data_IF_838595006138
#
_entry.id   IF_838595006138
#
_cell.length_a   1.000
_cell.length_b   1.000
_cell.length_c   1.000
_cell.angle_alpha   90.00
_cell.angle_beta   90.00
_cell.angle_gamma   90.00
#
_symmetry.space_group_name_H-M   'P 1'
#
loop_
_entity.id
_entity.type
_entity.pdbx_description
1 polymer ?
#
# COMPACT_ATOMS: atom_id res chain seq x y z
N UNK A 1 3.15 47.86 -31.12
CA UNK A 1 3.05 47.55 -29.87
C UNK A 1 1.87 46.15 -29.86
N UNK A 2 1.32 45.33 -30.88
CA UNK A 2 1.25 44.62 -30.90
C UNK A 2 1.82 43.05 -30.69
N UNK A 3 2.83 43.11 -31.02
CA UNK A 3 3.90 42.04 -30.83
C UNK A 3 3.75 41.94 -29.38
N UNK A 4 4.04 42.73 -28.21
CA UNK A 4 4.17 43.05 -26.67
C UNK A 4 3.53 41.37 -25.64
N UNK A 5 2.15 41.51 -26.49
CA UNK A 5 0.78 40.82 -26.07
C UNK A 5 1.17 39.13 -25.95
N UNK A 6 1.62 38.76 -27.16
CA UNK A 6 1.58 37.61 -27.50
C UNK A 6 2.27 36.68 -26.68
N UNK A 7 3.61 37.55 -26.10
CA UNK A 7 4.96 36.78 -25.24
C UNK A 7 4.54 36.78 -23.95
N UNK A 8 3.10 37.72 -23.54
CA UNK A 8 3.28 37.33 -21.97
C UNK A 8 2.24 35.80 -21.86
N UNK A 9 1.10 35.91 -22.55
CA UNK A 9 0.05 35.24 -22.81
C UNK A 9 1.35 33.12 -22.99
N UNK A 10 2.03 32.90 -23.65
CA UNK A 10 3.05 32.28 -23.61
C UNK A 10 3.79 32.03 -22.39
N UNK A 11 4.02 32.64 -21.76
CA UNK A 11 4.52 32.94 -20.68
C UNK A 11 4.36 32.50 -19.34
N UNK A 12 2.55 32.59 -19.33
CA UNK A 12 1.44 32.91 -18.32
C UNK A 12 1.21 30.99 -18.84
N UNK A 13 1.03 30.84 -19.76
CA UNK A 13 0.74 29.15 -20.47
C UNK A 13 2.17 28.32 -19.94
N UNK A 14 3.36 28.70 -19.96
CA UNK A 14 4.01 28.01 -19.50
C UNK A 14 4.44 28.13 -17.49
N UNK A 15 3.57 28.90 -17.38
CA UNK A 15 4.10 28.44 -15.64
C UNK A 15 3.03 27.37 -15.29
N UNK A 16 1.73 27.06 -16.13
CA UNK A 16 0.77 26.54 -15.34
C UNK A 16 0.74 24.76 -15.56
N UNK A 17 2.02 24.81 -16.40
CA UNK A 17 2.55 23.16 -16.70
C UNK A 17 3.28 22.45 -15.15
N UNK A 18 3.64 22.66 -14.06
CA UNK A 18 3.96 22.59 -13.28
C UNK A 18 3.85 22.22 -11.80
N UNK A 19 2.64 22.21 -11.38
CA UNK A 19 1.74 21.94 -10.51
C UNK A 19 1.23 20.55 -10.15
N UNK A 20 1.42 19.77 -10.79
CA UNK A 20 1.09 18.20 -10.13
C UNK A 20 1.67 16.89 -9.65
N UNK A 21 2.85 17.08 -9.34
CA UNK A 21 3.51 16.05 -9.49
C UNK A 21 3.92 15.95 -7.59
N UNK A 22 3.74 16.53 -7.32
CA UNK A 22 3.99 16.52 -5.65
C UNK A 22 2.68 15.73 -4.64
N UNK A 23 1.34 15.77 -5.10
CA UNK A 23 0.71 15.44 -4.43
C UNK A 23 0.10 13.98 -4.35
N UNK A 24 0.52 13.13 -5.33
CA UNK A 24 0.18 11.94 -5.65
C UNK A 24 1.46 10.74 -4.59
N UNK A 25 2.67 11.29 -4.55
CA UNK A 25 3.60 10.77 -3.58
C UNK A 25 3.47 11.22 -2.16
N UNK A 26 3.28 12.21 -1.98
CA UNK A 26 2.53 12.41 -0.18
C UNK A 26 1.54 12.07 -0.08
N UNK A 27 0.62 11.25 -0.89
CA UNK A 27 -0.63 10.37 -0.26
C UNK A 27 0.05 9.15 -0.18
N UNK A 28 0.76 8.43 -0.57
CA UNK A 28 1.30 7.30 -0.40
C UNK A 28 2.28 7.28 0.62
N UNK A 29 3.45 8.26 0.53
CA UNK A 29 4.16 8.33 2.11
C UNK A 29 3.01 8.35 3.66
N UNK A 30 2.13 8.92 3.20
CA UNK A 30 1.36 9.34 4.21
C UNK A 30 0.89 8.21 4.87
N UNK A 31 -0.05 7.46 3.76
CA UNK A 31 -0.73 5.79 3.73
C UNK A 31 0.10 4.98 4.86
N UNK A 32 1.62 4.89 4.02
CA UNK A 32 2.50 3.59 4.54
C UNK A 32 2.96 4.04 6.46
N UNK A 33 3.21 5.44 6.49
CA UNK A 33 3.63 6.13 8.15
C UNK A 33 2.50 5.75 8.88
N UNK A 34 1.06 6.09 8.28
CA UNK A 34 0.06 5.60 9.24
C UNK A 34 0.43 4.28 9.65
N UNK A 35 -0.09 3.33 8.95
CA UNK A 35 0.08 1.99 8.55
C UNK A 35 1.47 1.37 9.83
N UNK A 36 2.58 1.93 9.37
CA UNK A 36 3.76 2.07 9.44
C UNK A 36 3.47 2.15 11.40
N UNK A 37 2.98 3.11 11.53
CA UNK A 37 2.80 3.92 13.32
C UNK A 37 2.12 2.91 14.05
N UNK A 38 0.73 2.72 13.03
CA UNK A 38 -0.71 1.70 14.25
C UNK A 38 0.05 0.50 14.43
N UNK A 39 1.10 -0.22 13.36
CA UNK A 39 1.97 -1.27 13.58
C UNK A 39 2.66 -1.27 14.95
N UNK A 40 3.16 -0.12 14.51
CA UNK A 40 4.27 -0.25 15.83
C UNK A 40 3.78 -0.31 17.54
N UNK A 41 2.70 0.86 17.35
CA UNK A 41 1.72 1.28 18.56
C UNK A 41 1.25 -0.41 19.32
N UNK A 42 0.59 -0.95 18.52
CA UNK A 42 -0.01 -2.57 18.77
C UNK A 42 1.14 -3.21 18.88
N UNK A 43 2.40 -3.32 18.53
CA UNK A 43 3.81 -4.26 18.81
C UNK A 43 4.32 -3.74 20.40
N UNK A 44 4.44 -2.21 20.44
CA UNK A 44 4.52 -1.75 21.78
C UNK A 44 3.74 -1.97 23.18
N UNK A 45 2.50 -2.18 22.77
CA UNK A 45 1.09 -2.54 23.87
C UNK A 45 1.69 -3.15 24.95
N UNK A 46 1.25 -3.30 26.19
CA UNK A 46 1.07 -4.14 26.82
C UNK A 46 0.24 -5.31 26.60
N UNK A 47 -0.48 -5.10 25.51
CA UNK A 47 -2.01 -6.14 25.21
C UNK A 47 -1.09 -7.88 24.79
N UNK A 48 -2.28 -8.37 25.02
CA UNK A 48 -1.56 -10.15 25.20
C UNK A 48 -1.08 -10.23 23.70
N UNK A 49 0.13 -11.48 23.66
CA UNK A 49 -0.01 -12.11 22.11
C UNK A 49 -1.14 -12.19 21.16
N UNK A 50 -2.33 -12.45 21.42
CA UNK A 50 -3.53 -12.65 20.62
C UNK A 50 -4.38 -12.07 20.34
N UNK A 51 -4.29 -11.18 21.25
CA UNK A 51 -4.70 -9.24 21.16
C UNK A 51 -4.07 -8.90 20.53
N UNK A 52 -2.90 -8.40 19.75
CA UNK A 52 -1.47 -7.79 18.98
C UNK A 52 -2.08 -9.04 17.76
N UNK A 53 -2.37 -9.90 17.38
CA UNK A 53 -2.26 -10.70 16.54
C UNK A 53 -3.72 -10.29 15.86
N UNK A 54 -4.52 -10.09 16.33
CA UNK A 54 -6.28 -9.81 15.72
C UNK A 54 -5.85 -8.26 15.19
N UNK A 55 -5.79 -7.46 16.18
CA UNK A 55 -5.19 -5.74 15.70
C UNK A 55 -4.44 -5.88 14.29
N UNK A 56 -3.09 -6.68 14.25
CA UNK A 56 -2.61 -6.71 13.28
C UNK A 56 -2.81 -7.66 12.00
N UNK A 57 -3.97 -8.08 11.97
CA UNK A 57 -4.83 -8.73 11.56
C UNK A 57 -5.51 -7.55 10.70
N UNK A 58 -6.76 -6.97 11.16
CA UNK A 58 -7.15 -5.93 10.57
C UNK A 58 -6.21 -4.98 10.13
N UNK A 59 -5.18 -4.33 10.12
CA UNK A 59 -4.52 -3.61 9.32
C UNK A 59 -4.00 -4.52 8.15
N UNK A 60 -3.67 -5.36 8.16
CA UNK A 60 -3.46 -6.26 7.27
C UNK A 60 -4.71 -6.14 5.86
N UNK A 61 -6.17 -6.41 6.57
CA UNK A 61 -7.03 -6.43 5.49
C UNK A 61 -7.26 -5.17 5.09
N UNK A 62 -6.73 -3.76 6.15
CA UNK A 62 -7.15 -3.05 5.42
C UNK A 62 -6.08 -2.45 4.50
N UNK A 63 -4.88 -3.13 4.49
CA UNK A 63 -3.50 -2.26 4.15
C UNK A 63 -2.90 -2.82 2.89
N UNK A 64 -3.64 -4.39 2.79
CA UNK A 64 -3.03 -5.07 1.85
C UNK A 64 -3.76 -5.82 0.46
N UNK A 65 -3.03 -5.69 -0.62
CA UNK A 65 -4.40 -6.26 -1.69
C UNK A 65 -4.08 -7.49 -1.46
N UNK A 66 -4.64 -8.80 -0.73
CA UNK A 66 -3.97 -9.61 -0.17
C UNK A 66 -4.77 -10.50 -1.62
N UNK A 67 -6.29 -10.36 -2.06
CA UNK A 67 -6.39 -11.30 -3.63
C UNK A 67 -5.50 -10.94 -4.48
N UNK A 68 -5.35 -9.98 -4.93
CA UNK A 68 -4.42 -9.44 -5.90
C UNK A 68 -3.07 -9.95 -5.48
N UNK A 69 -1.85 -10.06 -4.50
CA UNK A 69 -1.11 -11.08 -4.12
C UNK A 69 -1.24 -12.55 -4.82
N UNK A 70 -2.29 -13.04 -3.70
CA UNK A 70 -2.62 -14.55 -3.79
C UNK A 70 -2.71 -14.87 -5.22
N UNK A 71 -3.28 -14.01 -6.25
CA UNK A 71 -3.70 -14.35 -7.55
C UNK A 71 -2.13 -14.27 -9.12
N UNK A 72 -1.20 -13.29 -8.07
CA UNK A 72 0.01 -13.12 -8.37
C UNK A 72 0.95 -14.52 -8.05
N UNK A 73 0.41 -15.07 -7.33
CA UNK A 73 1.65 -16.25 -6.70
C UNK A 73 0.99 -17.46 -7.07
N UNK A 74 -0.38 -17.84 -7.51
CA UNK A 74 -0.90 -18.71 -8.76
C UNK A 74 0.29 -18.86 -10.06
N UNK A 75 0.44 -17.62 -10.43
CA UNK A 75 1.49 -17.53 -11.79
C UNK A 75 0.67 -17.80 -13.07
N UNK A 76 0.97 -19.09 -13.67
CA UNK A 76 -0.03 -19.64 -14.82
C UNK A 76 -1.25 -19.94 -14.51
N UNK A 77 -1.22 -20.81 -13.45
CA UNK A 77 -2.28 -21.35 -13.05
C UNK A 77 -3.86 -21.15 -12.57
N UNK A 78 -3.66 -20.03 -12.49
CA UNK A 78 -4.73 -18.82 -12.63
C UNK A 78 -5.31 -18.82 -13.75
N UNK A 79 -5.25 -19.14 -14.95
CA UNK A 79 -6.45 -19.13 -16.11
C UNK A 79 -6.52 -20.56 -16.01
N UNK A 80 -6.45 -21.74 -15.63
CA UNK A 80 -6.84 -22.77 -15.40
C UNK A 80 -8.03 -23.37 -14.46
N UNK A 81 -7.98 -22.65 -13.30
CA UNK A 81 -9.28 -22.57 -12.25
C UNK A 81 -10.60 -21.69 -12.93
N UNK A 82 -11.64 -22.32 -12.61
CA UNK A 82 -13.17 -22.27 -12.53
C UNK A 82 -13.10 -20.88 -11.56
N UNK A 83 -14.37 -20.49 -11.66
CA UNK A 83 -14.52 -19.01 -10.64
C UNK A 83 -15.04 -19.60 -9.59
N UNK A 84 -15.31 -20.69 -8.70
CA UNK A 84 -15.57 -21.78 -7.75
C UNK A 84 -14.47 -21.85 -7.23
N UNK A 85 -13.25 -22.26 -7.87
CA UNK A 85 -11.70 -22.63 -7.54
C UNK A 85 -11.13 -21.50 -6.92
N UNK A 86 -11.37 -20.61 -7.53
CA UNK A 86 -10.86 -19.19 -7.82
C UNK A 86 -11.46 -18.64 -6.24
N UNK A 87 -12.26 -18.51 -6.31
CA UNK A 87 -13.11 -17.94 -4.73
C UNK A 87 -12.83 -19.09 -3.69
N UNK A 88 -12.40 -19.90 -3.51
CA UNK A 88 -12.02 -20.99 -2.91
C UNK A 88 -10.49 -20.39 -2.37
N UNK A 89 -9.68 -20.84 -3.37
CA UNK A 89 -8.70 -20.06 -3.28
C UNK A 89 -8.46 -18.94 -2.54
N UNK A 90 -9.46 -17.75 -3.21
CA UNK A 90 -9.18 -16.62 -2.05
C UNK A 90 -9.13 -16.94 -0.75
N UNK A 91 -10.12 -17.30 -0.16
CA UNK A 91 -10.52 -17.59 1.22
C UNK A 91 -9.66 -17.93 1.75
N UNK A 92 -8.95 -19.16 0.83
CA UNK A 92 -7.82 -19.78 2.13
C UNK A 92 -6.94 -19.13 1.94
N UNK A 93 -6.00 -18.16 1.09
CA UNK A 93 -5.03 -17.53 0.73
C UNK A 93 -5.22 -16.55 1.77
N UNK A 94 -6.22 -15.87 2.00
CA UNK A 94 -6.38 -14.71 3.33
C UNK A 94 -6.50 -15.12 4.32
N UNK A 95 -7.36 -16.13 4.80
CA UNK A 95 -6.82 -16.67 5.95
C UNK A 95 -5.06 -17.06 6.62
N UNK A 96 -4.80 -17.65 5.38
CA UNK A 96 -3.29 -18.64 5.79
C UNK A 96 -2.33 -16.76 5.58
N UNK A 97 -2.50 -16.01 4.89
CA UNK A 97 -1.40 -14.75 4.50
C UNK A 97 -1.96 -13.99 6.42
N UNK A 98 -2.97 -13.56 6.30
CA UNK A 98 -3.51 -13.03 7.14
C UNK A 98 -2.80 -13.11 8.76
N UNK A 99 -2.98 -14.47 9.03
CA UNK A 99 -2.80 -15.62 10.19
C UNK A 99 -1.24 -15.50 10.26
N UNK A 100 -0.38 -16.17 8.75
CA UNK A 100 1.46 -15.64 8.83
C UNK A 100 1.96 -14.68 9.26
N UNK A 101 1.04 -13.65 8.46
CA UNK A 101 1.59 -12.53 8.57
C UNK A 101 2.02 -12.06 10.21
N UNK A 102 0.70 -11.63 10.31
CA UNK A 102 0.43 -11.06 12.01
C UNK A 102 1.33 -12.08 13.06
N UNK A 103 1.15 -13.57 12.79
CA UNK A 103 1.63 -14.53 14.17
C UNK A 103 3.05 -13.97 14.06
N UNK A 104 3.92 -13.63 12.62
CA UNK A 104 5.40 -13.12 11.83
C UNK A 104 5.94 -12.06 12.83
N UNK A 105 4.70 -11.34 12.40
CA UNK A 105 5.41 -9.65 12.99
C UNK A 105 5.16 -9.65 14.66
N UNK A 106 4.56 -10.23 15.01
CA UNK A 106 4.15 -9.95 16.40
C UNK A 106 5.33 -10.84 17.77
N UNK A 107 6.50 -10.96 16.67
CA UNK A 107 7.40 -12.07 17.09
C UNK A 107 8.26 -10.84 17.17
N UNK A 108 8.43 -9.74 16.47
CA UNK A 108 9.21 -8.72 16.52
C UNK A 108 8.81 -7.53 17.27
N UNK A 109 9.54 -7.41 18.56
CA UNK A 109 9.51 -6.93 19.75
C UNK A 109 10.00 -5.16 19.64
N UNK A 110 10.38 -5.54 18.87
CA UNK A 110 11.32 -3.95 18.36
C UNK A 110 11.79 -3.26 17.14
N UNK A 111 10.56 -4.16 16.28
CA UNK A 111 10.53 -3.84 15.05
C UNK A 111 10.26 -2.02 14.58
N UNK A 112 11.28 -1.52 13.79
CA UNK A 112 11.30 -0.05 13.51
C UNK A 112 11.17 -0.25 11.95
N UNK A 113 9.82 0.04 11.31
CA UNK A 113 9.93 0.49 9.66
C UNK A 113 10.09 1.63 9.62
N UNK A 114 11.11 1.93 8.45
CA UNK A 114 11.52 3.43 8.19
C UNK A 114 11.38 3.45 6.67
N UNK A 115 10.77 4.04 6.55
CA UNK A 115 10.27 4.68 4.86
C UNK A 115 11.50 5.44 4.37
N UNK A 116 12.76 4.26 3.64
CA UNK A 116 14.01 5.21 2.97
C UNK A 116 13.83 6.07 1.80
N UNK A 117 12.54 5.73 1.11
CA UNK A 117 12.53 6.39 -0.50
C UNK A 117 11.08 6.06 -1.07
N UNK A 118 10.73 7.21 -1.81
CA UNK A 118 9.11 6.63 -2.91
C UNK A 118 9.99 6.37 -4.32
N UNK A 119 9.89 5.61 -4.74
CA UNK A 119 9.60 5.41 -6.40
C UNK A 119 8.40 5.69 -6.97
N UNK A 120 7.84 6.45 -7.44
CA UNK A 120 6.80 6.94 -8.51
C UNK A 120 6.66 6.29 -9.75
N UNK A 121 6.23 5.11 -9.91
CA UNK A 121 6.33 4.55 -11.32
C UNK A 121 5.19 5.10 -12.06
N UNK A 122 5.71 5.85 -13.34
CA UNK A 122 4.23 6.10 -14.36
C UNK A 122 3.73 4.95 -14.85
N UNK A 123 2.63 4.39 -14.79
CA UNK A 123 2.62 3.46 -15.67
C UNK A 123 2.03 4.32 -16.96
N UNK A 124 2.92 3.63 -18.16
CA UNK A 124 2.52 3.76 -19.36
C UNK A 124 1.38 3.06 -20.11
#
# INVERSE_FOLDING_TARGET
MKKFRANIIVVSMLFFLNLNSNSIANISSNFINDITDRATIILSSQDTREDKIQELIKIGEYSVDIDGIGFYTLGKHRKSLNDEQKNEFKKIFREYFLKSFSTRLVEYKEARIVVISEDVKNEK
#
